data_IF_621132009305
#
_entry.id   IF_621132009305
#
_cell.length_a   1.000
_cell.length_b   1.000
_cell.length_c   1.000
_cell.angle_alpha   90.00
_cell.angle_beta   90.00
_cell.angle_gamma   90.00
#
_symmetry.space_group_name_H-M   'P 1'
#
loop_
_entity.id
_entity.type
_entity.pdbx_description
1 polymer ?
#
# COMPACT_ATOMS: atom_id res chain seq x y z
N UNK A 1 -6.91 -17.42 -55.61
CA UNK A 1 -6.33 -16.83 -55.30
C UNK A 1 -7.33 -15.19 -54.41
N UNK A 2 -8.25 -14.80 -55.19
CA UNK A 2 -9.69 -13.97 -53.99
C UNK A 2 -9.23 -14.56 -52.23
N UNK A 3 -9.70 -16.07 -52.36
CA UNK A 3 -9.99 -16.22 -51.01
C UNK A 3 -8.76 -16.49 -50.16
N UNK A 4 -7.87 -16.74 -50.69
CA UNK A 4 -6.73 -16.23 -49.46
C UNK A 4 -6.48 -15.17 -49.26
N UNK A 5 -6.63 -13.81 -50.30
CA UNK A 5 -6.93 -12.24 -49.98
C UNK A 5 -8.12 -12.11 -48.85
N UNK A 6 -8.89 -12.43 -49.05
CA UNK A 6 -9.85 -12.88 -48.19
C UNK A 6 -9.91 -13.16 -46.52
N UNK A 7 -8.94 -14.15 -46.23
CA UNK A 7 -8.72 -14.98 -45.32
C UNK A 7 -7.38 -13.90 -44.29
N UNK A 8 -6.65 -13.93 -45.04
CA UNK A 8 -5.29 -12.23 -44.60
C UNK A 8 -6.38 -11.24 -44.54
N UNK A 9 -7.48 -10.71 -44.97
CA UNK A 9 -7.60 -10.05 -44.09
C UNK A 9 -8.88 -9.77 -43.04
N UNK A 10 -9.39 -10.78 -42.95
CA UNK A 10 -9.87 -11.30 -42.22
C UNK A 10 -9.30 -11.93 -40.44
N UNK A 11 -8.02 -11.93 -40.80
CA UNK A 11 -7.20 -12.27 -40.16
C UNK A 11 -5.96 -11.21 -39.16
N UNK A 12 -6.18 -10.12 -40.20
CA UNK A 12 -5.62 -8.90 -39.58
C UNK A 12 -6.63 -8.04 -39.08
N UNK A 13 -7.72 -8.19 -39.69
CA UNK A 13 -8.43 -7.49 -38.36
C UNK A 13 -9.08 -8.31 -37.13
N UNK A 14 -8.81 -9.52 -37.18
CA UNK A 14 -9.02 -10.03 -35.96
C UNK A 14 -7.77 -9.89 -35.06
N UNK A 15 -6.91 -10.10 -35.27
CA UNK A 15 -5.32 -9.63 -34.94
C UNK A 15 -5.41 -8.32 -34.05
N UNK A 16 -5.79 -7.38 -34.94
CA UNK A 16 -5.78 -5.94 -34.48
C UNK A 16 -7.05 -5.93 -33.32
N UNK A 17 -7.93 -6.40 -33.22
CA UNK A 17 -9.18 -6.93 -32.19
C UNK A 17 -8.43 -7.03 -31.08
N UNK A 18 -7.90 -8.11 -31.08
CA UNK A 18 -7.42 -8.86 -29.99
C UNK A 18 -6.17 -8.55 -29.50
N UNK A 19 -5.92 -7.64 -30.34
CA UNK A 19 -4.16 -6.68 -30.04
C UNK A 19 -4.89 -5.14 -28.62
N UNK A 20 -5.98 -5.03 -29.17
CA UNK A 20 -7.64 -3.75 -28.34
C UNK A 20 -8.02 -4.21 -27.62
N UNK A 21 -8.67 -5.68 -27.56
CA UNK A 21 -9.51 -5.73 -26.62
C UNK A 21 -8.88 -6.73 -25.31
N UNK A 22 -7.76 -7.40 -25.76
CA UNK A 22 -6.80 -8.23 -24.28
C UNK A 22 -6.20 -7.20 -23.71
N UNK A 23 -5.44 -5.92 -23.85
CA UNK A 23 -5.33 -4.66 -22.38
C UNK A 23 -6.52 -3.95 -22.17
N UNK A 24 -7.52 -4.04 -22.55
CA UNK A 24 -8.61 -3.17 -22.39
C UNK A 24 -9.19 -4.34 -21.27
N UNK A 25 -9.13 -5.99 -21.55
CA UNK A 25 -10.07 -6.59 -20.46
C UNK A 25 -9.01 -6.75 -18.90
N UNK A 26 -7.62 -7.21 -19.27
CA UNK A 26 -6.83 -6.53 -17.76
C UNK A 26 -6.82 -5.63 -17.28
N UNK A 27 -6.88 -4.29 -17.79
CA UNK A 27 -7.27 -3.07 -17.40
C UNK A 27 -8.27 -2.73 -16.26
N UNK A 28 -9.19 -2.91 -17.00
CA UNK A 28 -10.78 -3.53 -16.82
C UNK A 28 -10.64 -4.37 -14.92
N UNK A 29 -10.30 -5.79 -16.02
CA UNK A 29 -10.95 -7.08 -15.00
C UNK A 29 -9.39 -6.80 -13.37
N UNK A 30 -8.40 -6.68 -13.72
CA UNK A 30 -7.59 -6.68 -12.54
C UNK A 30 -7.12 -4.89 -12.14
N UNK A 31 -6.45 -4.14 -13.29
CA UNK A 31 -5.66 -2.94 -12.38
C UNK A 31 -6.59 -1.77 -12.08
N UNK A 32 -7.56 -1.86 -12.90
CA UNK A 32 -9.44 -0.73 -12.09
C UNK A 32 -10.05 -1.78 -10.88
N UNK A 33 -10.25 -2.49 -10.81
CA UNK A 33 -10.81 -3.87 -10.32
C UNK A 33 -9.99 -3.27 -8.92
N UNK A 34 -8.77 -3.80 -8.78
CA UNK A 34 -7.90 -3.84 -7.58
C UNK A 34 -7.48 -2.59 -7.01
N UNK A 35 -7.31 -1.50 -8.26
CA UNK A 35 -7.14 0.07 -7.68
C UNK A 35 -8.27 0.23 -6.65
N UNK A 36 -10.02 -0.29 -6.94
CA UNK A 36 -10.84 0.53 -6.29
C UNK A 36 -11.17 0.04 -4.95
N UNK A 37 -10.65 -1.41 -5.05
CA UNK A 37 -11.27 -2.50 -3.97
C UNK A 37 -9.61 -2.22 -3.14
N UNK A 38 -8.87 -2.33 -3.04
CA UNK A 38 -7.06 -1.65 -2.53
C UNK A 38 -7.62 -1.05 -1.43
N UNK A 39 -8.25 -0.10 -1.50
CA UNK A 39 -8.21 0.76 -0.21
C UNK A 39 -9.54 0.02 0.92
N UNK A 40 -10.94 -0.63 -0.10
CA UNK A 40 -11.46 -1.09 1.28
C UNK A 40 -10.98 -2.04 1.77
N UNK A 41 -10.32 -3.28 1.10
CA UNK A 41 -9.54 -4.37 2.03
C UNK A 41 -8.50 -3.99 2.48
N UNK A 42 -7.47 -2.76 2.70
CA UNK A 42 -6.53 -2.33 3.22
C UNK A 42 -7.45 -2.05 4.66
N UNK A 43 -7.92 -0.77 4.27
CA UNK A 43 -9.00 -0.58 5.74
C UNK A 43 -9.78 -1.52 6.62
N UNK A 44 -10.24 -2.74 5.81
CA UNK A 44 -10.91 -3.96 6.39
C UNK A 44 -9.82 -4.85 7.07
N UNK A 45 -8.52 -5.15 6.48
CA UNK A 45 -7.63 -5.78 7.06
C UNK A 45 -6.19 -4.81 7.88
N UNK A 46 -6.79 -3.63 8.45
CA UNK A 46 -6.02 -2.42 8.87
C UNK A 46 -6.71 -2.51 10.36
N UNK A 47 -8.27 -2.29 10.04
CA UNK A 47 -9.12 -2.65 11.18
C UNK A 47 -9.27 -3.71 11.87
N UNK A 48 -8.97 -4.78 11.55
CA UNK A 48 -8.86 -6.35 12.25
C UNK A 48 -8.53 -6.00 13.52
N UNK A 49 -9.45 -5.91 14.47
CA UNK A 49 -9.81 -5.18 16.19
C UNK A 49 -8.39 -6.28 16.66
N UNK A 50 -8.02 -7.41 16.16
CA UNK A 50 -7.36 -8.81 16.39
C UNK A 50 -5.63 -8.73 16.03
N UNK A 51 -5.57 -7.40 15.19
CA UNK A 51 -4.08 -7.55 14.98
C UNK A 51 -3.66 -5.88 15.16
N UNK A 52 -4.61 -5.30 15.92
CA UNK A 52 -4.25 -3.50 15.98
C UNK A 52 -2.93 -3.23 16.55
N UNK A 53 -3.56 -4.45 18.09
CA UNK A 53 -2.52 -4.06 19.10
C UNK A 53 -1.13 -4.52 18.79
N UNK A 54 -1.18 -5.75 17.93
CA UNK A 54 0.59 -5.77 17.74
C UNK A 54 0.99 -4.98 16.64
N UNK A 55 -0.03 -4.03 15.67
CA UNK A 55 0.78 -3.26 14.69
C UNK A 55 0.86 -2.32 15.28
N UNK A 56 0.64 -1.88 16.35
CA UNK A 56 0.74 -0.36 16.93
C UNK A 56 1.81 -0.66 18.39
N UNK A 57 2.25 -2.02 18.23
CA UNK A 57 3.49 -2.17 19.35
C UNK A 57 4.68 -1.46 18.68
N UNK A 58 4.99 0.02 19.73
CA UNK A 58 6.63 0.19 19.33
C UNK A 58 7.85 -0.78 19.45
N UNK A 59 8.57 0.12 18.12
CA UNK A 59 9.77 -1.12 18.35
C UNK A 59 10.57 -0.77 19.61
N UNK A 60 11.23 -1.64 20.44
CA UNK A 60 11.76 -1.67 21.72
C UNK A 60 13.27 -0.37 21.40
N UNK A 61 13.70 -0.36 20.57
CA UNK A 61 14.57 0.77 20.03
C UNK A 61 14.01 2.52 21.06
N UNK A 62 12.80 2.57 19.98
CA UNK A 62 12.01 3.60 19.94
C UNK A 62 11.78 3.49 22.30
N UNK A 63 10.89 2.34 22.68
CA UNK A 63 10.88 2.88 23.98
C UNK A 63 12.32 3.26 24.74
N UNK A 64 13.12 2.37 24.67
CA UNK A 64 14.43 2.63 25.05
C UNK A 64 14.90 4.16 25.30
N UNK A 65 15.03 4.54 23.69
CA UNK A 65 14.96 5.91 23.83
C UNK A 65 14.31 7.12 24.82
N UNK A 66 12.83 6.57 24.38
CA UNK A 66 12.07 7.55 25.13
C UNK A 66 12.41 7.56 26.83
N UNK A 67 12.22 6.47 27.26
CA UNK A 67 12.86 6.26 28.77
C UNK A 67 13.81 7.40 29.05
N UNK A 68 15.15 7.09 28.13
CA UNK A 68 16.55 7.34 28.63
C UNK A 68 16.05 8.98 28.76
N UNK A 69 15.50 9.94 27.18
CA UNK A 69 14.75 11.54 27.32
C UNK A 69 14.27 11.63 28.28
N UNK A 70 13.28 11.03 28.78
CA UNK A 70 12.53 11.76 30.15
C UNK A 70 13.56 11.68 31.36
N UNK A 71 14.24 10.31 31.46
CA UNK A 71 15.13 10.72 32.67
C UNK A 71 15.83 11.22 32.79
N UNK A 72 16.38 11.80 31.69
CA UNK A 72 17.06 12.83 31.97
C UNK A 72 16.73 13.88 31.87
N UNK A 73 15.34 14.14 31.16
CA UNK A 73 14.69 15.66 31.07
C UNK A 73 14.08 15.37 32.98
N UNK A 74 13.84 14.36 33.30
CA UNK A 74 13.81 14.69 34.90
C UNK A 74 14.70 15.09 35.66
N UNK A 75 15.79 14.55 35.35
CA UNK A 75 17.40 14.97 36.47
C UNK A 75 17.61 16.41 35.92
N UNK A 76 17.95 17.08 34.89
CA UNK A 76 17.49 18.34 34.26
C UNK A 76 16.87 19.23 35.03
N UNK A 77 15.36 18.93 35.12
CA UNK A 77 14.66 19.59 35.77
C UNK A 77 14.24 19.70 37.19
N UNK A 78 15.00 18.83 37.65
CA UNK A 78 15.59 18.58 39.53
C UNK A 78 16.88 19.40 39.60
N UNK A 79 17.78 19.40 38.35
CA UNK A 79 18.99 20.40 38.68
C UNK A 79 18.40 22.26 38.44
N UNK A 80 17.65 21.99 37.35
CA UNK A 80 17.19 23.60 37.70
C UNK A 80 16.59 24.25 38.48
N UNK A 81 15.93 23.44 39.51
CA UNK A 81 15.35 23.43 40.66
C UNK A 81 16.03 23.56 41.93
N UNK A 82 16.85 22.93 41.91
CA UNK A 82 18.23 22.88 42.95
C UNK A 82 18.93 24.45 42.74
N UNK A 83 19.22 24.96 41.40
CA UNK A 83 20.12 26.08 41.08
C UNK A 83 19.03 27.35 41.00
N UNK A 84 17.96 27.35 41.69
CA UNK A 84 16.56 28.69 41.57
C UNK A 84 17.15 29.05 43.50
N UNK A 85 18.02 28.41 43.95
CA UNK A 85 18.39 28.62 45.42
C UNK A 85 19.83 28.98 45.56
#
# INVERSE_FOLDING_TARGET
>A
MVTKLLLASYYDIVRKNIQDLVPKAVMHFLVNHTKRDLLGTFIQKLYRENSFEDMLEEQDEVVMKRKRTREMFHALQQAVEVSKF
#
